data_IF_224018599581
#
_entry.id   IF_224018599581
#
_cell.length_a   1.000
_cell.length_b   1.000
_cell.length_c   1.000
_cell.angle_alpha   90.00
_cell.angle_beta   90.00
_cell.angle_gamma   90.00
#
_symmetry.space_group_name_H-M   'P 1'
#
loop_
_entity.id
_entity.type
_entity.pdbx_description
1 polymer ?
#
# COMPACT_ATOMS: atom_id res chain seq x y z
N UNK A 1 3.99 -4.46 3.95
CA UNK A 1 5.36 -3.71 2.27
C UNK A 1 4.69 -4.39 1.15
N UNK A 2 4.29 -3.98 0.05
CA UNK A 2 3.84 -4.49 -1.03
C UNK A 2 5.66 -4.35 -1.98
N UNK A 3 5.50 -5.58 -2.43
CA UNK A 3 7.05 -5.74 -3.66
C UNK A 3 6.24 -5.18 -5.11
N UNK A 4 6.92 -4.71 -5.92
CA UNK A 4 7.04 -4.65 -7.10
C UNK A 4 7.63 -6.32 -7.91
N UNK A 5 7.02 -6.46 -8.94
CA UNK A 5 7.01 -7.29 -9.64
C UNK A 5 8.38 -8.54 -10.36
N UNK A 6 9.16 -6.88 -9.91
CA UNK A 6 10.78 -7.81 -10.55
C UNK A 6 11.23 -8.27 -9.22
N UNK A 7 11.02 -7.79 -8.11
CA UNK A 7 11.66 -8.29 -6.51
C UNK A 7 10.13 -9.69 -6.06
N UNK A 8 8.95 -9.40 -6.26
CA UNK A 8 8.24 -10.61 -5.92
C UNK A 8 9.17 -12.12 -6.91
N UNK A 9 9.48 -11.63 -8.44
CA UNK A 9 9.54 -12.61 -9.00
C UNK A 9 11.17 -13.25 -8.71
N UNK A 10 12.09 -12.32 -8.03
CA UNK A 10 13.25 -12.69 -7.50
C UNK A 10 13.52 -13.46 -5.99
N UNK A 11 12.44 -12.90 -5.24
CA UNK A 11 11.67 -13.86 -3.86
C UNK A 11 11.27 -14.71 -4.02
N UNK A 12 10.00 -15.33 -5.36
CA UNK A 12 10.40 -16.78 -6.48
C UNK A 12 11.48 -17.42 -6.65
N UNK A 13 11.95 -17.02 -7.22
CA UNK A 13 13.68 -17.68 -7.59
C UNK A 13 14.51 -17.89 -6.53
N UNK A 14 14.16 -17.34 -5.44
CA UNK A 14 15.28 -17.48 -4.17
C UNK A 14 14.45 -19.08 -3.39
N UNK A 15 13.12 -19.06 -3.52
CA UNK A 15 12.36 -20.27 -3.14
C UNK A 15 11.84 -21.38 -3.69
N UNK A 16 12.41 -21.35 -5.00
CA UNK A 16 12.82 -22.43 -6.18
C UNK A 16 11.18 -22.38 -7.34
N UNK A 17 10.39 -21.60 -7.00
CA UNK A 17 9.31 -21.20 -7.71
C UNK A 17 10.01 -20.71 -8.93
N UNK A 18 9.64 -21.23 -10.54
CA UNK A 18 9.85 -21.75 -11.79
C UNK A 18 9.27 -20.21 -12.45
N UNK A 19 10.29 -19.30 -12.65
CA UNK A 19 9.87 -17.73 -12.98
C UNK A 19 11.49 -17.58 -13.76
N UNK A 20 11.02 -16.78 -14.82
CA UNK A 20 11.62 -16.12 -16.03
C UNK A 20 12.03 -14.82 -15.12
N UNK A 21 13.35 -14.24 -14.77
CA UNK A 21 14.07 -13.68 -14.04
C UNK A 21 13.98 -12.33 -15.54
N UNK A 22 13.35 -10.45 -15.53
CA UNK A 22 14.25 -9.53 -16.33
C UNK A 22 15.12 -9.12 -15.85
N UNK A 23 15.30 -7.63 -16.72
CA UNK A 23 15.95 -6.76 -16.88
C UNK A 23 15.29 -5.55 -16.25
N UNK A 24 15.80 -4.88 -14.91
CA UNK A 24 14.88 -3.71 -14.39
C UNK A 24 15.76 -2.53 -14.94
N UNK A 25 15.27 -1.52 -15.72
CA UNK A 25 15.32 -0.30 -16.48
C UNK A 25 15.12 1.07 -15.59
N UNK A 26 15.80 1.96 -15.99
CA UNK A 26 14.73 3.26 -15.71
C UNK A 26 15.38 4.48 -17.14
N UNK A 27 15.68 4.23 -17.95
CA UNK A 27 15.69 4.60 -18.85
C UNK A 27 15.14 4.02 -20.47
N UNK A 28 14.72 4.46 -21.38
CA UNK A 28 14.55 4.06 -22.83
C UNK A 28 15.48 3.27 -23.26
N UNK A 29 16.83 3.66 -23.22
CA UNK A 29 18.32 3.54 -24.14
C UNK A 29 18.78 1.99 -23.06
N UNK A 30 18.43 2.00 -21.55
CA UNK A 30 18.63 0.97 -20.89
C UNK A 30 17.41 -0.32 -21.52
N UNK A 31 16.68 -0.01 -21.76
CA UNK A 31 15.37 -1.19 -22.51
C UNK A 31 15.91 -1.93 -23.50
N UNK A 32 16.29 -1.00 -24.38
CA UNK A 32 16.98 -0.73 -25.68
C UNK A 32 18.11 -2.29 -25.79
N UNK A 33 18.99 -1.78 -24.87
CA UNK A 33 20.20 -2.62 -24.65
C UNK A 33 19.90 -4.16 -23.78
N UNK A 34 18.89 -3.66 -22.79
CA UNK A 34 18.16 -5.11 -22.22
C UNK A 34 17.53 -6.09 -23.73
N UNK A 35 16.77 -5.73 -24.44
CA UNK A 35 16.26 -6.05 -25.71
C UNK A 35 17.23 -6.98 -26.90
N UNK A 36 18.24 -6.13 -26.76
CA UNK A 36 19.55 -6.56 -27.63
C UNK A 36 19.55 -7.59 -27.52
N UNK A 37 19.80 -7.85 -26.17
CA UNK A 37 20.49 -9.77 -25.48
C UNK A 37 19.26 -10.72 -25.29
N UNK A 38 17.57 -10.35 -25.41
CA UNK A 38 16.65 -10.96 -24.95
C UNK A 38 16.17 -11.38 -26.20
N UNK A 39 16.08 -10.37 -26.99
CA UNK A 39 15.29 -10.34 -28.45
C UNK A 39 13.78 -10.25 -28.36
N UNK A 40 12.88 -11.24 -28.27
CA UNK A 40 11.44 -10.58 -28.39
C UNK A 40 11.01 -10.94 -26.78
N UNK A 41 10.72 -9.61 -26.59
CA UNK A 41 10.35 -9.36 -24.83
C UNK A 41 9.26 -8.95 -24.54
N UNK A 42 8.98 -8.32 -23.59
CA UNK A 42 7.83 -8.05 -22.42
C UNK A 42 8.52 -6.59 -22.05
N UNK A 43 8.01 -5.32 -21.67
CA UNK A 43 8.26 -4.82 -21.11
C UNK A 43 7.07 -4.20 -20.28
N UNK A 44 7.38 -4.05 -18.89
CA UNK A 44 6.11 -4.09 -18.33
C UNK A 44 6.63 -2.93 -16.85
N UNK A 45 5.67 -2.02 -17.10
CA UNK A 45 5.85 -1.01 -16.01
C UNK A 45 5.87 -1.75 -14.83
N UNK A 46 6.91 -0.92 -13.39
CA UNK A 46 7.08 -1.68 -12.34
C UNK A 46 6.48 -0.31 -11.49
N UNK A 47 5.06 -0.38 -11.10
CA UNK A 47 4.33 -0.07 -9.80
C UNK A 47 3.17 -1.34 -8.83
N UNK A 48 3.29 -1.04 -7.76
CA UNK A 48 2.82 -1.51 -6.64
C UNK A 48 1.07 -1.48 -6.83
N UNK A 49 1.13 -1.77 -8.10
CA UNK A 49 -0.70 -2.04 -8.88
C UNK A 49 -1.26 -2.62 -9.31
N UNK A 50 -2.06 -3.50 -9.60
CA UNK A 50 -2.61 -4.43 -10.59
C UNK A 50 -3.66 -3.94 -12.04
N UNK A 51 -3.94 -4.35 -12.83
CA UNK A 51 -4.26 -4.10 -14.00
C UNK A 51 -3.37 -3.09 -14.75
N UNK A 52 -2.17 -3.27 -14.45
CA UNK A 52 -1.07 -2.53 -15.35
C UNK A 52 -1.11 -2.55 -17.17
N UNK A 53 -1.47 -3.73 -17.46
CA UNK A 53 -2.10 -4.30 -18.83
C UNK A 53 -3.18 -3.32 -19.27
N UNK A 54 -4.22 -3.45 -18.84
CA UNK A 54 -5.37 -2.71 -19.46
C UNK A 54 -4.78 -1.16 -19.47
N UNK A 55 -3.96 -0.39 -18.33
CA UNK A 55 -3.32 0.44 -18.56
C UNK A 55 -2.79 1.41 -19.30
N UNK A 56 -2.32 0.18 -20.04
CA UNK A 56 -1.48 0.23 -21.72
C UNK A 56 0.26 0.23 -20.94
N UNK A 57 0.24 -0.30 -19.77
CA UNK A 57 1.77 -0.40 -19.14
C UNK A 57 2.37 -1.43 -19.36
N UNK A 58 1.64 -2.43 -20.13
CA UNK A 58 2.15 -3.99 -20.56
C UNK A 58 2.19 -3.92 -22.05
N UNK A 59 3.35 -4.00 -22.89
CA UNK A 59 3.54 -4.44 -24.22
C UNK A 59 5.02 -5.19 -24.49
N UNK A 60 4.20 -5.85 -25.49
CA UNK A 60 5.05 -6.64 -26.38
C UNK A 60 6.19 -6.12 -27.26
N UNK A 61 7.30 -6.26 -27.59
CA UNK A 61 8.18 -5.79 -28.04
C UNK A 61 9.03 -6.80 -28.76
N UNK A 62 9.06 -6.71 -30.41
CA UNK A 62 9.88 -7.81 -31.12
C UNK A 62 11.26 -7.80 -31.80
N UNK A 63 11.50 -6.49 -31.06
CA UNK A 63 12.57 -5.46 -31.25
C UNK A 63 13.25 -4.53 -30.55
N UNK A 64 14.56 -4.10 -30.50
CA UNK A 64 15.19 -3.42 -29.51
C UNK A 64 14.68 -1.94 -29.60
N UNK A 65 14.58 -1.65 -31.14
CA UNK A 65 13.74 -0.61 -31.10
C UNK A 65 12.03 -0.54 -30.71
N UNK A 66 11.45 -1.47 -30.94
CA UNK A 66 9.92 -1.29 -30.24
C UNK A 66 10.30 -1.34 -28.66
N UNK A 67 11.28 -1.78 -28.06
CA UNK A 67 11.41 -1.94 -26.37
C UNK A 67 11.75 -0.53 -26.50
N UNK A 68 12.76 0.09 -27.13
CA UNK A 68 13.11 1.14 -26.69
C UNK A 68 11.09 2.43 -27.30
N UNK A 69 10.78 2.28 -27.73
CA UNK A 69 9.54 2.73 -28.15
C UNK A 69 8.54 2.46 -26.92
N UNK A 70 8.33 1.47 -26.69
CA UNK A 70 7.45 1.40 -25.28
C UNK A 70 7.85 1.67 -24.12
N UNK A 71 9.24 1.42 -24.02
CA UNK A 71 9.32 2.08 -23.00
C UNK A 71 9.37 3.41 -22.58
N UNK A 72 10.02 4.52 -23.67
CA UNK A 72 9.79 6.01 -24.09
C UNK A 72 8.19 6.49 -23.49
N UNK A 73 7.20 5.50 -24.32
CA UNK A 73 5.95 5.60 -23.73
C UNK A 73 5.19 5.28 -22.00
N UNK A 74 5.56 4.03 -21.44
CA UNK A 74 5.57 3.73 -20.03
C UNK A 74 6.29 4.54 -19.22
N UNK A 75 7.37 4.44 -19.27
CA UNK A 75 8.33 5.75 -18.27
C UNK A 75 7.74 6.81 -18.24
N UNK A 76 7.19 7.43 -16.82
CA UNK A 76 6.77 8.76 -16.21
C UNK A 76 5.10 8.61 -16.60
N UNK A 77 4.52 7.73 -17.54
CA UNK A 77 3.32 7.66 -16.82
C UNK A 77 2.44 7.58 -16.05
N UNK A 78 1.16 7.74 -15.31
CA UNK A 78 0.58 7.10 -14.01
C UNK A 78 -0.46 6.28 -14.10
N UNK A 79 -0.20 5.48 -13.14
CA UNK A 79 -1.06 4.42 -13.11
C UNK A 79 -1.50 4.18 -11.70
N UNK A 80 -3.07 4.18 -11.85
CA UNK A 80 -3.43 4.74 -10.30
C UNK A 80 -2.85 5.84 -9.37
N UNK A 81 -2.60 6.36 -10.07
CA UNK A 81 -1.77 7.73 -9.47
C UNK A 81 -0.50 7.29 -9.03
N UNK A 82 0.23 6.32 -9.45
CA UNK A 82 1.59 5.76 -9.43
C UNK A 82 2.30 5.82 -10.89
N UNK A 83 3.45 7.19 -10.26
CA UNK A 83 4.08 7.05 -11.62
C UNK A 83 5.28 6.05 -11.99
N UNK A 84 5.72 5.74 -13.10
CA UNK A 84 6.05 4.85 -13.51
C UNK A 84 8.27 5.07 -13.49
N UNK A 85 8.68 5.00 -12.77
CA UNK A 85 9.72 5.23 -12.66
C UNK A 85 10.78 4.22 -13.38
N UNK A 86 10.63 2.94 -13.65
CA UNK A 86 11.26 2.09 -13.88
C UNK A 86 10.22 0.68 -14.90
N UNK A 87 10.90 0.15 -15.65
CA UNK A 87 10.55 -1.09 -16.67
C UNK A 87 10.84 -2.13 -16.18
N UNK A 88 10.40 -3.37 -16.17
CA UNK A 88 11.10 -4.64 -16.53
C UNK A 88 11.00 -5.16 -17.97
N UNK A 89 12.18 -5.82 -18.43
CA UNK A 89 12.53 -5.88 -19.60
C UNK A 89 12.58 -7.25 -19.26
N UNK A 90 11.60 -8.23 -20.22
CA UNK A 90 11.42 -9.87 -19.64
C UNK A 90 11.29 -10.74 -21.25
N UNK A 91 12.03 -11.47 -21.31
CA UNK A 91 11.62 -12.71 -22.22
C UNK A 91 10.13 -12.88 -22.87
N UNK A 92 9.63 -12.73 -24.11
CA UNK A 92 8.51 -13.01 -24.06
C UNK A 92 8.08 -14.40 -24.26
N UNK A 93 7.00 -15.08 -23.48
CA UNK A 93 6.96 -16.24 -23.75
C UNK A 93 5.04 -16.35 -23.71
N UNK A 94 4.97 -16.97 -24.68
CA UNK A 94 3.62 -16.79 -24.64
C UNK A 94 2.96 -17.90 -24.17
N UNK A 95 1.79 -17.88 -23.69
CA UNK A 95 0.90 -18.53 -22.20
C UNK A 95 0.68 -19.90 -23.75
N UNK A 96 0.43 -21.14 -23.14
CA UNK A 96 -0.35 -21.73 -24.48
C UNK A 96 -2.22 -21.49 -23.23
N UNK A 97 -1.98 -21.86 -21.89
CA UNK A 97 -3.01 -21.56 -21.08
C UNK A 97 -2.15 -20.55 -19.80
N UNK A 98 -3.16 -19.82 -19.34
CA UNK A 98 -3.27 -19.12 -18.43
C UNK A 98 -4.37 -19.47 -16.76
N UNK A 99 -3.22 -19.26 -15.66
CA UNK A 99 -4.04 -20.16 -14.55
C UNK A 99 -4.37 -18.43 -13.10
N UNK A 100 -4.74 -18.71 -12.44
CA UNK A 100 -5.16 -18.14 -11.30
C UNK A 100 -4.28 -18.46 -9.93
N UNK A 101 -3.26 -18.05 -9.21
CA UNK A 101 -2.68 -18.98 -7.73
C UNK A 101 -2.63 -17.93 -7.05
N UNK A 102 -3.23 -17.71 -5.66
CA UNK A 102 -2.91 -17.33 -4.79
C UNK A 102 -3.14 -17.94 -3.15
N UNK A 103 -2.10 -17.10 -2.27
CA UNK A 103 -1.97 -17.38 -0.76
C UNK A 103 -2.81 -16.34 -0.04
N UNK A 104 -2.85 -16.26 0.60
CA UNK A 104 -3.54 -15.29 1.74
C UNK A 104 -4.18 -15.23 3.10
N UNK A 105 -3.92 -14.69 3.72
CA UNK A 105 -4.78 -14.46 5.59
C UNK A 105 -6.19 -14.34 5.14
N UNK A 106 -6.53 -15.26 5.32
CA UNK A 106 -8.41 -15.17 5.29
C UNK A 106 -8.99 -15.34 7.30
N UNK A 107 -8.84 -13.27 7.31
CA UNK A 107 -9.32 -12.67 8.83
C UNK A 107 -10.55 -13.09 9.15
N UNK A 108 -11.64 -14.05 7.78
CA UNK A 108 -13.09 -14.09 8.67
C UNK A 108 -12.80 -15.99 9.43
N UNK A 109 -11.94 -16.42 8.68
CA UNK A 109 -12.37 -17.19 9.28
C UNK A 109 -10.47 -18.13 9.80
N UNK A 110 -10.01 -16.96 10.20
CA UNK A 110 -8.70 -16.97 10.96
C UNK A 110 -7.97 -18.18 10.12
N UNK A 111 -7.63 -18.54 8.81
CA UNK A 111 -6.69 -19.89 8.38
C UNK A 111 -6.35 -19.05 7.44
N UNK A 112 -5.28 -19.89 6.46
CA UNK A 112 -4.80 -19.38 5.75
C UNK A 112 -5.87 -19.78 4.27
N UNK A 113 -5.85 -19.34 3.74
CA UNK A 113 -6.49 -19.48 2.21
C UNK A 113 -5.73 -19.64 0.51
N UNK A 114 -5.77 -20.64 0.11
CA UNK A 114 -5.43 -20.64 -1.21
C UNK A 114 -6.67 -20.38 -1.94
N UNK A 115 -6.45 -19.37 -2.84
CA UNK A 115 -7.82 -19.08 -4.33
C UNK A 115 -6.93 -19.85 -5.14
N UNK A 116 -7.68 -21.01 -5.99
CA UNK A 116 -7.23 -20.65 -8.07
C UNK A 116 -8.21 -20.95 -8.64
N UNK A 117 -7.87 -20.80 -9.71
CA UNK A 117 -8.63 -20.71 -10.88
C UNK A 117 -7.84 -21.70 -11.95
N UNK A 118 -8.40 -22.27 -13.10
CA UNK A 118 -8.53 -22.37 -14.04
C UNK A 118 -9.06 -21.09 -15.45
N UNK A 119 -8.94 -19.87 -14.63
CA UNK A 119 -9.05 -18.74 -15.76
C UNK A 119 -8.24 -17.94 -14.86
N UNK A 120 -6.88 -17.65 -15.49
CA UNK A 120 -6.01 -16.82 -15.52
C UNK A 120 -5.76 -15.38 -16.50
N UNK A 121 -5.13 -14.32 -16.09
CA UNK A 121 -4.58 -13.48 -16.84
C UNK A 121 -5.71 -11.86 -17.00
N UNK A 122 -6.54 -12.46 -15.57
CA UNK A 122 -7.62 -11.56 -15.43
C UNK A 122 -7.84 -11.06 -14.65
N UNK A 123 -8.40 -10.48 -13.67
CA UNK A 123 -9.01 -9.92 -12.31
C UNK A 123 -9.73 -11.14 -11.88
N UNK A 124 -9.17 -11.93 -11.04
CA UNK A 124 -9.83 -13.00 -10.38
C UNK A 124 -11.13 -12.38 -9.67
N UNK A 125 -11.44 -11.39 -9.30
CA UNK A 125 -12.87 -10.41 -8.43
C UNK A 125 -13.31 -10.77 -9.82
N UNK A 126 -13.10 -10.68 -11.24
CA UNK A 126 -14.35 -10.50 -12.25
C UNK A 126 -13.98 -11.87 -13.00
N UNK A 127 -13.61 -12.77 -12.88
CA UNK A 127 -13.99 -14.39 -12.18
C UNK A 127 -15.08 -14.80 -11.78
N UNK A 128 -14.46 -14.41 -10.37
CA UNK A 128 -15.75 -14.62 -8.88
C UNK A 128 -17.18 -13.86 -9.16
N UNK A 129 -17.26 -12.89 -10.06
CA UNK A 129 -18.72 -12.67 -10.03
C UNK A 129 -19.29 -13.60 -11.35
N UNK A 130 -18.08 -13.72 -12.61
CA UNK A 130 -19.00 -14.02 -14.03
C UNK A 130 -18.81 -15.76 -14.21
N UNK A 131 -18.27 -16.26 -13.31
CA UNK A 131 -17.90 -17.46 -13.46
C UNK A 131 -17.80 -18.18 -11.88
N UNK A 132 -18.48 -18.04 -10.72
CA UNK A 132 -18.16 -18.35 -9.34
C UNK A 132 -17.59 -20.06 -9.63
N UNK A 133 -17.84 -20.76 -10.11
CA UNK A 133 -17.64 -22.19 -10.05
C UNK A 133 -16.07 -22.38 -10.65
N UNK A 134 -15.50 -21.92 -11.17
CA UNK A 134 -13.95 -21.69 -12.15
C UNK A 134 -13.10 -21.58 -10.42
N UNK A 135 -13.43 -20.61 -9.99
CA UNK A 135 -12.70 -20.00 -8.60
C UNK A 135 -12.64 -21.04 -7.33
N UNK A 136 -11.68 -21.59 -6.99
CA UNK A 136 -11.61 -22.40 -6.08
C UNK A 136 -10.90 -21.68 -4.67
N UNK A 137 -11.79 -22.12 -3.33
CA UNK A 137 -11.38 -21.45 -2.25
C UNK A 137 -11.01 -22.60 -1.26
N UNK A 138 -9.67 -22.67 -1.43
CA UNK A 138 -8.93 -24.12 -0.12
C UNK A 138 -8.21 -23.35 1.11
N UNK A 139 -9.29 -23.88 1.99
CA UNK A 139 -9.01 -23.50 3.64
C UNK A 139 -7.09 -24.59 3.73
N UNK A 140 -6.39 -23.55 4.31
CA UNK A 140 -5.23 -24.14 4.75
C UNK A 140 -5.02 -24.08 6.75
N UNK A 141 -4.87 -25.15 7.28
CA UNK A 141 -4.73 -25.26 8.35
C UNK A 141 -3.08 -24.53 8.60
N UNK A 142 -3.01 -23.71 9.01
CA UNK A 142 -1.45 -22.85 9.94
C UNK A 142 -0.76 -23.79 10.71
N UNK A 143 -1.53 -24.86 11.20
CA UNK A 143 -0.64 -25.62 12.13
C UNK A 143 -0.22 -27.07 11.27
N UNK A 144 -0.55 -27.51 10.46
CA UNK A 144 -0.46 -28.38 9.10
C UNK A 144 0.47 -27.53 7.68
N UNK A 145 -0.10 -26.93 7.41
CA UNK A 145 0.73 -26.14 5.87
C UNK A 145 0.15 -26.78 4.81
N UNK A 146 0.82 -26.48 4.26
CA UNK A 146 1.19 -27.31 2.64
C UNK A 146 1.84 -27.97 2.23
N UNK A 147 1.41 -29.15 2.60
CA UNK A 147 2.13 -30.92 2.43
C UNK A 147 1.69 -30.98 0.37
N UNK A 148 2.50 -32.43 0.44
CA UNK A 148 2.29 -32.87 -0.63
C UNK A 148 0.73 -33.31 -1.10
N UNK A 149 0.08 -33.80 0.14
CA UNK A 149 -1.21 -33.97 0.02
C UNK A 149 -2.24 -32.97 0.05
N UNK A 150 -1.86 -31.94 0.96
CA UNK A 150 -2.69 -30.39 0.31
C UNK A 150 -1.93 -30.24 -0.50
N UNK A 151 -1.02 -30.36 -1.38
CA UNK A 151 -0.92 -29.72 -2.39
C UNK A 151 -1.43 -30.16 -4.01
N UNK A 152 -1.36 -31.56 -3.50
CA UNK A 152 -2.01 -32.34 -4.96
C UNK A 152 -4.00 -31.94 -4.50
N UNK A 153 -4.50 -31.94 -4.03
CA UNK A 153 -5.68 -31.89 -3.05
C UNK A 153 -6.17 -30.53 -3.92
N UNK A 154 -5.06 -29.25 -3.84
CA UNK A 154 -5.14 -27.98 -4.48
C UNK A 154 -5.11 -27.92 -5.84
N UNK A 155 -4.10 -28.97 -6.64
CA UNK A 155 -4.20 -29.04 -7.75
C UNK A 155 -4.94 -30.03 -8.64
N UNK A 156 -5.43 -30.53 -8.18
CA UNK A 156 -6.93 -31.91 -8.16
C UNK A 156 -8.14 -30.66 -8.32
N UNK A 157 -8.53 -29.88 -6.92
CA UNK A 157 -9.49 -28.92 -7.02
C UNK A 157 -9.65 -27.87 -8.28
N UNK A 158 -8.12 -27.17 -8.60
CA UNK A 158 -8.38 -25.99 -9.53
C UNK A 158 -8.71 -26.79 -10.46
N UNK A 159 -8.38 -28.09 -10.82
CA UNK A 159 -8.62 -28.74 -12.20
C UNK A 159 -7.23 -28.28 -13.26
N UNK A 160 -5.99 -28.38 -12.62
CA UNK A 160 -4.20 -28.52 -13.22
C UNK A 160 -4.93 -29.80 -14.16
N UNK A 161 -4.12 -29.41 -15.62
CA UNK A 161 -4.32 -30.71 -15.97
C UNK A 161 -2.93 -31.52 -16.29
N UNK A 162 -3.22 -32.74 -16.49
CA UNK A 162 -2.36 -33.90 -16.56
C UNK A 162 -0.93 -33.62 -16.39
N UNK A 163 -0.72 -32.98 -18.02
CA UNK A 163 0.69 -32.45 -18.59
C UNK A 163 1.66 -32.16 -17.15
N UNK A 164 1.30 -30.95 -16.70
CA UNK A 164 1.81 -30.05 -15.90
C UNK A 164 1.15 -30.43 -14.13
N UNK A 165 0.69 -31.56 -13.88
CA UNK A 165 -0.03 -31.91 -12.29
C UNK A 165 1.17 -31.58 -11.00
N UNK A 166 2.28 -32.79 -11.90
CA UNK A 166 3.29 -33.02 -10.50
C UNK A 166 4.17 -31.31 -10.47
N UNK A 167 4.18 -30.52 -11.50
CA UNK A 167 4.48 -29.18 -11.49
C UNK A 167 4.00 -28.09 -10.72
N UNK A 168 2.95 -28.51 -10.65
CA UNK A 168 1.61 -27.65 -10.34
C UNK A 168 1.73 -27.64 -8.77
N UNK A 169 1.80 -29.32 -8.34
CA UNK A 169 2.14 -29.61 -6.71
C UNK A 169 3.20 -29.22 -6.49
N UNK A 170 4.06 -28.86 -6.91
CA UNK A 170 5.70 -28.64 -6.43
C UNK A 170 5.81 -27.06 -6.37
N UNK A 171 5.20 -26.33 -7.40
CA UNK A 171 4.93 -24.88 -7.41
C UNK A 171 3.94 -24.67 -6.06
N UNK A 172 2.67 -24.78 -5.86
CA UNK A 172 2.31 -24.80 -4.77
C UNK A 172 2.99 -25.21 -3.71
N UNK A 173 3.70 -25.82 -3.60
CA UNK A 173 4.47 -26.30 -2.29
C UNK A 173 5.45 -25.33 -2.21
N UNK A 174 6.20 -24.36 -3.28
CA UNK A 174 7.56 -23.60 -3.20
C UNK A 174 6.92 -22.13 -3.04
N UNK A 175 5.34 -21.75 -3.25
CA UNK A 175 5.18 -20.70 -3.14
C UNK A 175 3.84 -20.82 -1.77
N UNK A 176 3.72 -21.35 -1.44
CA UNK A 176 3.52 -21.69 0.18
C UNK A 176 5.01 -21.31 1.02
N UNK A 177 5.99 -21.92 0.87
CA UNK A 177 7.27 -21.34 1.20
C UNK A 177 7.38 -20.35 1.31
N UNK A 178 7.36 -19.52 -0.11
CA UNK A 178 7.18 -18.22 -0.11
C UNK A 178 6.50 -17.29 1.12
N UNK A 179 5.35 -17.85 1.06
CA UNK A 179 4.39 -17.29 1.84
C UNK A 179 4.53 -17.12 3.48
N UNK A 180 4.56 -18.49 3.87
CA UNK A 180 5.53 -18.68 5.09
C UNK A 180 6.71 -17.95 5.50
N UNK A 181 8.06 -18.59 5.00
CA UNK A 181 9.14 -18.01 5.26
C UNK A 181 9.46 -16.68 5.31
N UNK A 182 8.46 -15.42 4.22
CA UNK A 182 8.71 -14.28 4.39
C UNK A 182 7.66 -13.56 5.14
N UNK A 183 7.31 -14.14 5.82
CA UNK A 183 5.93 -13.86 6.84
C UNK A 183 5.12 -12.97 5.21
N UNK A 184 4.63 -13.27 4.07
CA UNK A 184 3.67 -12.46 3.72
C UNK A 184 2.30 -12.65 3.99
N UNK A 185 1.70 -11.61 3.89
CA UNK A 185 0.22 -11.25 4.10
C UNK A 185 -0.20 -11.81 2.76
N UNK A 186 -0.42 -12.16 1.57
CA UNK A 186 -0.62 -12.14 0.09
C UNK A 186 0.80 -12.88 -0.82
N UNK A 187 0.55 -13.84 -1.88
CA UNK A 187 1.31 -13.96 -2.69
C UNK A 187 0.15 -14.20 -3.64
N UNK A 188 1.27 -14.23 -4.82
CA UNK A 188 -0.31 -14.18 -5.77
C UNK A 188 0.81 -13.99 -7.37
N UNK A 189 0.04 -15.16 -7.94
CA UNK A 189 0.74 -15.27 -9.39
C UNK A 189 -0.26 -15.50 -10.53
N UNK A 190 -0.23 -14.57 -11.36
CA UNK A 190 -1.20 -14.18 -12.40
C UNK A 190 -0.76 -13.04 -13.25
N UNK A 191 -0.82 -13.99 -14.72
CA UNK A 191 -0.56 -15.57 -14.84
C UNK A 191 0.49 -16.06 -14.33
N UNK A 192 -0.17 -17.66 -13.71
CA UNK A 192 0.49 -19.13 -13.69
C UNK A 192 0.76 -19.24 -14.94
N UNK A 193 1.97 -19.68 -15.66
CA UNK A 193 1.63 -19.85 -17.13
C UNK A 193 1.61 -21.66 -17.77
N UNK A 194 0.83 -21.88 -18.21
CA UNK A 194 1.48 -23.18 -19.27
C UNK A 194 2.25 -22.92 -20.32
N UNK A 195 3.68 -22.81 -20.37
CA UNK A 195 4.25 -22.78 -21.49
C UNK A 195 4.81 -24.09 -22.63
N UNK A 196 5.15 -23.45 -23.76
CA UNK A 196 5.16 -24.65 -24.44
C UNK A 196 6.21 -25.76 -24.15
N UNK A 197 5.74 -26.92 -24.78
CA UNK A 197 6.25 -28.41 -23.53
C UNK A 197 5.90 -28.64 -22.56
N UNK A 198 4.74 -27.74 -21.77
CA UNK A 198 4.53 -28.50 -20.51
C UNK A 198 5.18 -28.19 -19.66
N UNK A 199 5.71 -26.87 -19.55
CA UNK A 199 6.35 -26.15 -18.96
C UNK A 199 5.74 -25.19 -17.93
N UNK A 200 5.50 -25.47 -16.55
CA UNK A 200 4.71 -24.44 -15.67
C UNK A 200 5.47 -23.31 -15.29
N UNK A 201 5.03 -21.99 -15.21
CA UNK A 201 6.09 -20.72 -14.56
C UNK A 201 4.98 -19.77 -14.19
N UNK A 202 5.52 -18.63 -13.14
CA UNK A 202 5.17 -17.92 -13.02
C UNK A 202 5.85 -16.63 -14.01
N UNK A 203 4.34 -16.22 -14.38
CA UNK A 203 4.82 -15.14 -15.56
C UNK A 203 4.45 -13.85 -15.05
N UNK A 204 4.05 -13.41 -14.08
CA UNK A 204 3.69 -12.49 -13.00
C UNK A 204 3.59 -12.73 -11.84
N UNK A 205 3.61 -11.84 -10.54
CA UNK A 205 3.83 -11.89 -9.16
C UNK A 205 3.32 -10.75 -8.24
N UNK A 206 2.58 -10.97 -7.50
CA UNK A 206 2.27 -9.82 -6.67
C UNK A 206 2.37 -10.23 -4.94
N UNK A 207 3.65 -9.73 -4.63
CA UNK A 207 3.94 -10.14 -2.96
C UNK A 207 3.56 -9.14 -1.93
N UNK A 208 2.63 -8.98 -0.68
CA UNK A 208 2.77 -8.19 0.19
C UNK A 208 3.39 -8.84 2.21
N UNK A 209 4.12 -8.50 2.35
CA UNK A 209 5.03 -8.54 3.25
C UNK A 209 4.42 -7.83 4.15
N UNK A 210 4.07 -8.74 5.85
CA UNK A 210 3.79 -8.40 6.73
C UNK A 210 4.93 -7.04 7.18
N UNK A 211 4.88 -5.91 7.84
CA UNK A 211 5.48 -5.03 8.20
C UNK A 211 6.27 -5.23 9.60
N UNK A 212 4.98 -5.58 10.45
CA UNK A 212 5.22 -6.07 11.73
C UNK A 212 6.67 -6.92 12.22
N UNK A 213 6.43 -8.00 11.13
CA UNK A 213 7.19 -9.31 10.77
C UNK A 213 8.46 -8.60 10.32
N UNK A 214 8.63 -7.97 8.92
CA UNK A 214 9.45 -7.08 8.50
C UNK A 214 10.47 -6.23 9.53
N UNK A 215 9.94 -5.68 10.74
CA UNK A 215 10.51 -4.67 11.75
C UNK A 215 11.86 -5.62 12.27
N UNK A 216 11.16 -7.00 12.68
CA UNK A 216 11.76 -8.04 13.81
C UNK A 216 11.86 -9.05 13.27
N UNK A 217 12.13 -9.82 12.38
CA UNK A 217 12.29 -10.76 11.72
C UNK A 217 13.06 -11.13 10.58
N UNK A 218 13.06 -10.36 9.75
CA UNK A 218 13.28 -9.96 8.48
C UNK A 218 14.08 -8.84 7.86
N UNK A 219 15.06 -8.66 8.72
CA UNK A 219 16.33 -7.46 8.46
C UNK A 219 16.56 -7.34 7.29
N UNK A 220 16.38 -8.52 5.75
CA UNK A 220 16.50 -8.52 4.43
C UNK A 220 15.32 -8.17 3.72
N UNK A 221 14.51 -7.88 4.46
CA UNK A 221 13.19 -6.95 3.29
C UNK A 221 13.59 -5.67 3.40
N UNK A 222 14.52 -5.10 3.89
CA UNK A 222 15.10 -3.68 3.86
C UNK A 222 15.39 -3.30 2.33
N UNK A 223 16.27 -4.36 1.85
CA UNK A 223 16.35 -4.65 0.68
C UNK A 223 15.45 -4.11 -0.56
N UNK A 224 13.83 -4.44 -0.56
CA UNK A 224 12.89 -4.48 -0.82
C UNK A 224 12.40 -2.70 -1.16
N UNK A 225 12.93 -1.95 -0.13
CA UNK A 225 12.18 -0.80 -0.26
C UNK A 225 12.71 0.31 -1.05
N UNK A 226 11.51 0.81 -1.45
CA UNK A 226 11.42 1.85 -2.51
C UNK A 226 11.30 3.04 -1.81
N UNK A 227 12.55 3.97 -1.43
CA UNK A 227 12.14 5.42 -0.87
C UNK A 227 12.31 6.48 -1.51
N UNK A 228 12.99 6.28 -2.15
CA UNK A 228 12.51 7.14 -3.40
C UNK A 228 11.53 7.65 -4.02
N UNK A 229 10.62 6.79 -4.21
CA UNK A 229 9.56 6.69 -4.68
C UNK A 229 8.11 7.27 -3.75
N UNK A 230 8.20 7.25 -2.42
CA UNK A 230 7.84 7.52 -1.34
C UNK A 230 6.95 9.12 -1.33
N UNK A 231 5.30 9.75 -1.18
CA UNK A 231 5.28 10.88 -0.73
C UNK A 231 6.26 11.51 0.49
N UNK A 232 6.83 13.20 -0.08
CA UNK A 232 7.83 13.45 0.75
C UNK A 232 7.22 13.72 2.38
N UNK A 233 6.34 13.51 2.57
CA UNK A 233 5.16 13.99 3.49
C UNK A 233 5.35 12.85 4.57
N UNK A 234 4.93 11.70 3.94
CA UNK A 234 4.82 10.24 4.21
C UNK A 234 6.14 9.74 4.62
N UNK A 235 7.26 9.85 4.00
CA UNK A 235 8.58 9.41 3.84
C UNK A 235 8.78 10.27 5.37
N UNK A 236 8.97 11.63 5.77
CA UNK A 236 9.23 12.64 6.83
C UNK A 236 8.19 12.17 8.22
N UNK A 237 6.95 11.60 7.69
CA UNK A 237 6.32 11.12 8.79
C UNK A 237 6.79 10.20 9.57
N UNK A 238 7.25 9.01 8.56
CA UNK A 238 7.77 7.66 8.82
C UNK A 238 9.37 7.65 9.61
N UNK A 239 9.59 8.44 9.17
CA UNK A 239 11.27 8.99 10.19
C UNK A 239 10.97 9.55 11.54
N UNK A 240 9.84 9.80 11.87
CA UNK A 240 9.55 10.35 12.79
C UNK A 240 9.01 9.63 13.76
N UNK A 241 8.63 8.28 13.53
CA UNK A 241 7.34 7.30 13.64
C UNK A 241 6.00 7.42 13.82
N UNK A 242 5.84 8.49 12.82
CA UNK A 242 3.84 8.94 12.77
C UNK A 242 3.47 7.53 11.63
N UNK A 243 2.38 7.54 12.02
CA UNK A 243 1.28 6.90 10.97
C UNK A 243 0.30 8.11 10.08
N UNK A 244 0.99 8.51 8.89
CA UNK A 244 0.77 9.40 7.97
C UNK A 244 0.26 8.65 6.75
N UNK A 245 -1.12 9.14 6.07
CA UNK A 245 -1.29 9.13 4.88
C UNK A 245 -1.71 10.09 4.64
N UNK A 246 -1.79 10.70 3.12
CA UNK A 246 -1.67 11.97 2.26
C UNK A 246 -3.18 11.50 1.72
N UNK A 247 -3.85 11.99 1.81
CA UNK A 247 -5.16 12.40 0.58
C UNK A 247 -5.60 13.55 0.07
N UNK A 248 -6.46 13.74 -1.09
CA UNK A 248 -6.84 15.19 -1.65
C UNK A 248 -8.02 15.89 -0.99
N UNK A 249 -7.40 16.74 -0.09
CA UNK A 249 -8.31 17.53 0.68
C UNK A 249 -7.83 19.18 1.07
N UNK A 250 -8.21 20.08 1.83
CA UNK A 250 -8.15 21.18 2.54
C UNK A 250 -7.57 20.47 4.02
N UNK A 251 -8.27 20.30 4.94
CA UNK A 251 -8.44 19.71 6.57
C UNK A 251 -7.09 19.08 6.58
N UNK A 252 -6.38 19.24 7.12
CA UNK A 252 -5.31 18.55 8.00
C UNK A 252 -5.65 17.93 9.17
N UNK A 253 -5.38 16.48 9.17
CA UNK A 253 -6.26 15.88 10.93
C UNK A 253 -5.02 15.24 11.64
N UNK A 254 -5.16 15.65 12.37
CA UNK A 254 -4.44 15.46 13.65
C UNK A 254 -5.15 14.49 15.22
N UNK A 255 -5.06 13.52 15.19
CA UNK A 255 -5.73 12.57 16.27
C UNK A 255 -4.83 11.66 16.91
N UNK A 256 -5.40 10.98 17.90
CA UNK A 256 -4.63 9.45 18.42
C UNK A 256 -5.89 8.80 18.17
N UNK A 257 -5.48 7.43 18.02
CA UNK A 257 -6.08 5.97 17.39
C UNK A 257 -6.84 6.05 16.22
N UNK A 258 -6.38 4.95 15.40
CA UNK A 258 -6.78 5.16 13.96
C UNK A 258 -7.84 5.51 14.00
N UNK A 259 -8.94 4.28 15.35
CA UNK A 259 -9.60 4.77 14.84
C UNK A 259 -10.91 5.72 15.12
N UNK A 260 -10.47 7.01 15.91
CA UNK A 260 -11.00 8.10 15.70
C UNK A 260 -10.30 9.17 15.28
N UNK A 261 -9.14 9.19 14.54
CA UNK A 261 -8.71 9.72 13.14
C UNK A 261 -9.43 9.04 12.25
N UNK A 262 -10.08 7.94 11.63
CA UNK A 262 -10.91 7.43 10.89
C UNK A 262 -12.22 8.29 10.97
N UNK A 263 -12.73 8.09 11.83
CA UNK A 263 -14.16 8.51 12.32
C UNK A 263 -13.95 10.37 12.30
N UNK A 264 -12.53 10.64 12.25
CA UNK A 264 -12.51 12.55 11.96
C UNK A 264 -12.38 13.00 10.58
N UNK A 265 -12.25 11.81 10.02
CA UNK A 265 -11.58 12.03 8.36
C UNK A 265 -13.43 12.40 7.81
N UNK A 266 -14.17 11.02 8.20
CA UNK A 266 -15.89 10.94 8.09
C UNK A 266 -16.16 12.02 8.49
N UNK A 267 -16.23 12.75 9.68
CA UNK A 267 -17.17 13.87 10.23
C UNK A 267 -16.76 15.48 9.53
N UNK A 268 -15.21 15.52 8.95
CA UNK A 268 -15.26 16.35 8.37
C UNK A 268 -15.39 16.41 6.84
N UNK A 269 -15.70 15.03 6.24
CA UNK A 269 -16.13 14.66 4.77
C UNK A 269 -17.59 15.61 4.56
N UNK A 270 -18.16 14.96 5.73
CA UNK A 270 -19.71 15.26 5.51
C UNK A 270 -19.87 16.78 6.30
N UNK A 271 -19.09 17.57 7.56
CA UNK A 271 -19.16 18.94 7.52
C UNK A 271 -18.53 19.92 5.88
N UNK A 272 -17.79 19.10 5.39
CA UNK A 272 -17.51 19.18 3.62
C UNK A 272 -18.48 19.96 3.40
N UNK A 273 -19.40 18.60 2.74
CA UNK A 273 -20.81 18.77 1.77
C UNK A 273 -21.22 20.26 1.99
N UNK A 274 -21.52 21.13 3.12
CA UNK A 274 -22.25 22.34 3.82
C UNK A 274 -20.46 23.17 3.41
N UNK A 275 -19.50 23.54 3.41
CA UNK A 275 -18.79 23.83 3.19
C UNK A 275 -17.66 24.08 2.01
N UNK A 276 -18.34 23.96 0.83
CA UNK A 276 -17.68 24.00 -0.66
C UNK A 276 -17.40 22.87 -0.85
N UNK A 277 -17.47 21.46 -0.66
CA UNK A 277 -17.07 20.82 -0.69
C UNK A 277 -15.49 20.22 -0.31
N UNK A 278 -15.28 21.15 0.74
CA UNK A 278 -13.83 21.06 1.14
C UNK A 278 -14.21 19.26 1.90
N UNK A 279 -12.41 18.87 2.20
CA UNK A 279 -11.87 17.34 2.60
C UNK A 279 -10.80 17.39 3.16
N UNK A 280 -10.94 16.29 4.11
CA UNK A 280 -9.73 15.75 4.74
C UNK A 280 -8.59 15.74 3.88
N UNK A 281 -7.39 16.01 4.35
CA UNK A 281 -5.96 16.36 3.48
C UNK A 281 -5.41 14.97 3.51
N UNK A 282 -5.48 14.71 5.08
CA UNK A 282 -4.60 13.16 5.56
C UNK A 282 -5.38 12.32 6.76
N UNK A 283 -4.87 11.72 7.12
CA UNK A 283 -4.65 10.83 7.99
C UNK A 283 -3.34 11.05 8.74
N UNK A 284 -3.49 11.36 10.08
CA UNK A 284 -2.20 11.30 10.69
C UNK A 284 -2.60 10.78 12.33
N UNK A 285 -2.21 9.19 12.77
CA UNK A 285 -2.45 9.16 14.03
C UNK A 285 -1.02 9.20 14.74
N UNK A 286 -0.79 10.30 15.96
CA UNK A 286 0.19 10.44 16.88
C UNK A 286 0.32 9.24 18.38
N UNK A 287 -0.46 8.06 18.06
CA UNK A 287 -0.42 6.80 18.86
C UNK A 287 -0.82 7.44 20.24
N UNK A 288 -1.04 6.37 20.97
CA UNK A 288 -1.84 6.63 22.46
C UNK A 288 -0.99 7.34 23.36
N UNK A 289 0.37 7.44 23.11
CA UNK A 289 1.35 7.62 23.96
C UNK A 289 1.91 8.89 23.67
N UNK A 290 1.62 9.41 22.90
CA UNK A 290 1.86 10.90 22.25
C UNK A 290 1.99 11.98 23.20
N UNK A 291 3.50 12.82 23.35
CA UNK A 291 4.39 13.52 24.01
C UNK A 291 3.96 15.14 23.31
N UNK A 292 4.73 15.94 24.31
CA UNK A 292 4.82 17.26 23.54
C UNK A 292 5.62 17.52 21.78
N UNK A 293 7.01 16.73 21.93
CA UNK A 293 7.27 16.36 20.60
C UNK A 293 6.48 15.38 19.06
N UNK A 294 5.91 14.70 20.14
CA UNK A 294 4.99 13.60 18.78
C UNK A 294 3.85 14.64 18.37
N UNK A 295 3.48 15.37 18.88
CA UNK A 295 2.32 16.51 18.46
C UNK A 295 3.52 17.56 17.53
N UNK A 296 4.50 18.25 18.11
CA UNK A 296 5.05 19.04 17.24
C UNK A 296 5.74 18.45 16.30
N UNK A 297 5.80 17.16 15.91
CA UNK A 297 6.39 16.25 14.89
C UNK A 297 5.40 16.59 13.73
N UNK A 298 4.03 15.91 14.45
CA UNK A 298 2.61 15.94 13.25
C UNK A 298 2.59 17.39 13.18
N UNK A 299 2.56 18.32 13.76
CA UNK A 299 1.98 19.85 13.01
C UNK A 299 3.23 20.08 11.92
N UNK A 300 4.49 19.85 12.27
CA UNK A 300 5.55 20.08 10.92
C UNK A 300 5.21 19.29 9.87
N UNK A 301 4.15 18.22 10.07
CA UNK A 301 4.19 17.39 8.45
C UNK A 301 2.77 18.34 8.17
N UNK A 302 2.26 18.52 8.76
CA UNK A 302 0.93 19.07 8.21
C UNK A 302 1.03 20.38 7.83
N UNK A 303 1.50 20.96 8.45
CA UNK A 303 1.75 22.14 8.48
C UNK A 303 2.51 22.86 6.86
N UNK A 304 3.49 21.90 6.85
CA UNK A 304 4.02 21.90 5.48
C UNK A 304 3.32 21.39 4.35
N UNK A 305 2.40 21.05 4.57
CA UNK A 305 1.47 20.22 3.11
C UNK A 305 0.67 21.51 2.32
N UNK A 306 0.84 22.14 1.48
CA UNK A 306 0.46 23.50 0.79
C UNK A 306 -1.01 22.91 0.01
N UNK A 307 -1.41 22.31 0.15
CA UNK A 307 -2.72 21.79 0.01
C UNK A 307 -4.13 21.87 1.30
N UNK A 308 -3.23 21.81 2.50
CA UNK A 308 -3.89 22.41 3.89
C UNK A 308 -3.94 23.70 4.00
N UNK A 309 -5.14 24.01 4.38
CA UNK A 309 -5.76 25.33 4.73
C UNK A 309 -6.50 25.82 6.38
N UNK A 310 -7.07 24.18 7.01
CA UNK A 310 -7.06 24.62 8.55
C UNK A 310 -6.26 23.17 9.10
N UNK A 311 -6.21 23.01 10.11
CA UNK A 311 -5.65 22.03 10.81
C UNK A 311 -7.13 21.60 11.89
N UNK A 312 -7.35 20.31 12.40
CA UNK A 312 -8.44 19.73 12.69
C UNK A 312 -7.34 18.99 13.68
N UNK A 313 -7.03 19.33 15.51
CA UNK A 313 -6.54 18.10 16.47
C UNK A 313 -7.39 17.76 17.07
N UNK A 314 -8.17 16.36 16.71
CA UNK A 314 -9.02 15.41 17.42
C UNK A 314 -8.42 14.51 18.62
N UNK A 315 -8.35 15.15 19.67
CA UNK A 315 -7.26 14.41 20.80
C UNK A 315 -8.40 14.05 21.81
N UNK A 316 -8.70 12.36 21.72
CA UNK A 316 -9.55 11.57 23.50
C UNK A 316 -8.42 11.74 24.09
N UNK A 317 -7.79 11.95 25.51
CA UNK A 317 -7.03 11.81 26.19
C UNK A 317 -7.16 10.50 27.03
N UNK A 318 -6.57 9.79 26.95
CA UNK A 318 -6.49 8.46 27.86
C UNK A 318 -4.98 8.43 28.37
N UNK A 319 -4.62 7.43 27.79
CA UNK A 319 -2.95 7.57 29.05
C UNK A 319 -2.10 8.69 28.53
N UNK A 320 -2.57 9.14 27.28
CA UNK A 320 -1.94 10.66 26.93
C UNK A 320 -2.82 11.83 27.89
N UNK A 321 -2.26 12.70 28.59
CA UNK A 321 -3.42 13.45 29.06
C UNK A 321 -3.18 14.84 28.37
N UNK A 322 -4.73 15.68 28.28
CA UNK A 322 -4.74 16.68 27.27
C UNK A 322 -3.92 17.66 28.10
N UNK A 323 -3.38 17.81 29.11
CA UNK A 323 -2.33 19.12 29.38
C UNK A 323 -1.10 18.82 28.34
N UNK A 324 -0.50 17.28 28.49
CA UNK A 324 0.23 17.24 27.76
C UNK A 324 0.71 18.14 26.43
N UNK A 325 -0.81 17.09 25.58
CA UNK A 325 -0.71 18.02 24.33
C UNK A 325 -1.01 19.00 24.20
N UNK A 326 -1.88 19.62 24.98
CA UNK A 326 -1.45 21.51 24.48
C UNK A 326 -0.47 21.86 24.98
N UNK A 327 0.35 21.33 26.01
CA UNK A 327 1.63 21.86 25.83
C UNK A 327 2.21 21.46 24.87
N UNK A 328 2.30 20.53 24.01
CA UNK A 328 3.00 19.95 22.61
C UNK A 328 2.23 21.05 21.74
N UNK A 329 0.86 21.59 21.56
CA UNK A 329 0.53 22.54 20.89
C UNK A 329 1.34 23.80 20.54
N UNK A 330 1.06 24.28 22.21
CA UNK A 330 2.24 25.47 22.42
C UNK A 330 3.47 25.63 21.63
N UNK A 331 3.71 25.19 22.48
CA UNK A 331 5.66 24.62 22.36
C UNK A 331 5.49 24.43 20.78
N UNK A 332 4.92 23.56 20.03
CA UNK A 332 4.98 23.45 18.20
C UNK A 332 4.93 25.07 17.74
N UNK A 333 3.77 25.65 18.15
CA UNK A 333 3.51 27.04 17.84
C UNK A 333 4.74 28.29 17.96
N UNK A 334 5.23 27.95 19.28
CA UNK A 334 6.15 28.92 19.65
C UNK A 334 7.75 28.46 19.01
N UNK A 335 7.97 27.01 18.73
CA UNK A 335 8.72 26.76 17.68
C UNK A 335 8.68 26.85 16.19
N UNK A 336 7.84 27.15 15.85
CA UNK A 336 7.37 27.50 14.13
C UNK A 336 7.37 28.48 14.01
N UNK A 337 6.56 29.58 15.27
CA UNK A 337 6.71 30.87 14.99
C UNK A 337 5.89 31.68 14.35
N UNK A 338 6.63 32.51 13.03
CA UNK A 338 5.48 33.04 12.18
C UNK A 338 6.04 32.02 10.91
N UNK A 339 5.95 30.78 10.99
CA UNK A 339 5.99 29.87 9.50
C UNK A 339 4.28 29.02 9.71
N UNK A 340 3.54 29.35 11.26
CA UNK A 340 2.51 28.82 11.68
C UNK A 340 1.69 29.64 10.96
N UNK A 341 1.04 29.58 9.76
CA UNK A 341 0.36 29.88 8.86
C UNK A 341 -1.42 29.49 9.11
N UNK A 342 -1.77 28.70 9.53
CA UNK A 342 -2.46 27.87 8.86
C UNK A 342 -3.28 27.28 10.78
N UNK A 343 -5.12 28.24 10.60
CA UNK A 343 -5.37 27.98 11.92
C UNK A 343 -5.94 27.10 12.05
N UNK A 344 -5.81 26.19 13.69
CA UNK A 344 -5.70 25.09 14.23
C UNK A 344 -7.28 25.06 14.57
N UNK A 345 -8.03 24.12 14.84
CA UNK A 345 -9.25 23.96 15.63
C UNK A 345 -8.90 22.79 16.31
N UNK A 346 -9.16 22.61 17.51
CA UNK A 346 -8.36 22.50 18.92
C UNK A 346 -10.01 21.60 19.81
N UNK A 347 -10.11 20.09 19.66
CA UNK A 347 -10.49 19.51 20.24
C UNK A 347 -10.10 18.68 21.39
N UNK A 348 -10.27 19.15 23.24
CA UNK A 348 -9.45 17.57 23.69
C UNK A 348 -10.64 17.36 24.56
N UNK A 349 -10.84 16.20 25.03
CA UNK A 349 -11.57 15.55 25.97
C UNK A 349 -11.22 14.40 26.47
N UNK A 350 -11.76 13.71 27.81
CA UNK A 350 -11.40 12.62 28.26
C UNK A 350 -10.06 13.47 29.72
N UNK A 351 -9.18 12.57 30.00
CA UNK A 351 -7.88 12.60 31.40
C UNK A 351 -7.55 14.27 31.43
N UNK A 352 -7.31 14.86 31.95
CA UNK A 352 -6.94 16.32 32.36
C UNK A 352 -7.13 17.37 31.47
N UNK A 353 -8.83 17.43 30.98
CA UNK A 353 -9.86 18.00 29.72
C UNK A 353 -8.99 19.65 30.10
N UNK A 354 -9.94 19.89 31.45
CA UNK A 354 -10.18 21.29 31.58
C UNK A 354 -8.61 21.88 32.00
N UNK A 355 -7.67 21.32 32.40
CA UNK A 355 -6.57 21.90 32.23
C UNK A 355 -5.74 22.31 31.31
N UNK A 356 -5.83 20.72 29.91
CA UNK A 356 -5.25 21.20 28.47
C UNK A 356 -5.85 22.53 28.28
N UNK A 357 -7.22 22.64 28.35
CA UNK A 357 -8.31 23.76 27.78
C UNK A 357 -7.46 24.90 28.10
N UNK A 358 -7.37 24.84 29.55
CA UNK A 358 -7.28 26.22 30.48
C UNK A 358 -5.48 26.75 29.77
N UNK A 359 -4.36 25.36 29.54
CA UNK A 359 -3.35 26.03 28.78
C UNK A 359 -3.20 26.87 27.58
N UNK A 360 -4.31 26.20 26.41
CA UNK A 360 -4.79 26.71 25.69
C UNK A 360 -5.35 27.74 25.09
N UNK A 361 -6.29 28.41 26.25
CA UNK A 361 -6.95 29.27 26.71
C UNK A 361 -6.08 30.54 27.39
N UNK A 362 -4.88 30.41 28.31
CA UNK A 362 -3.90 31.04 28.28
C UNK A 362 -2.97 31.38 27.88
N UNK A 363 -2.72 30.61 26.77
CA UNK A 363 -1.25 31.01 25.28
C UNK A 363 -2.34 31.71 24.53
N UNK A 364 -3.76 31.68 24.53
CA UNK A 364 -4.54 32.73 23.39
C UNK A 364 -3.59 32.91 22.67
N UNK A 365 -3.29 32.07 21.59
CA UNK A 365 -2.35 32.32 20.30
C UNK A 365 -4.05 32.45 19.20
N UNK A 366 -3.23 33.36 18.48
CA UNK A 366 -4.66 33.93 17.54
C UNK A 366 -5.20 32.52 16.71
N UNK A 367 -4.12 31.70 16.03
CA UNK A 367 -4.62 30.57 15.15
C UNK A 367 -5.75 29.19 15.90
N UNK A 368 -5.30 29.27 17.28
CA UNK A 368 -6.09 28.10 17.87
C UNK A 368 -7.51 28.47 17.88
N UNK A 369 -8.59 27.64 17.76
CA UNK A 369 -10.09 27.77 17.70
C UNK A 369 -10.02 26.74 19.22
N UNK A 370 -10.75 26.43 20.07
CA UNK A 370 -11.06 25.45 20.82
C UNK A 370 -12.41 25.16 20.98
N UNK A 371 -13.11 23.92 20.84
CA UNK A 371 -13.94 23.24 20.20
C UNK A 371 -14.33 22.43 21.51
N UNK A 372 -15.73 22.38 21.78
CA UNK A 372 -16.32 21.23 22.93
C UNK A 372 -16.71 19.90 21.97
N UNK A 373 -16.84 19.38 20.82
CA UNK A 373 -17.67 18.37 20.11
C UNK A 373 -17.11 18.28 19.24
N UNK A 374 -16.99 17.22 18.63
CA UNK A 374 -16.12 16.79 17.40
C UNK A 374 -16.59 17.16 16.05
N UNK A 375 -18.07 17.07 16.02
CA UNK A 375 -18.96 17.75 15.11
C UNK A 375 -18.64 19.26 15.14
N UNK A 376 -18.57 20.16 16.03
CA UNK A 376 -18.38 21.27 16.07
C UNK A 376 -17.22 21.81 15.06
N UNK A 377 -16.18 20.91 15.91
CA UNK A 377 -14.74 20.76 15.14
C UNK A 377 -14.48 20.79 14.29
N UNK A 378 -15.26 19.18 12.81
CA UNK A 378 -15.69 19.69 11.95
C UNK A 378 -16.22 20.56 11.20
N UNK A 379 -16.98 21.54 11.51
CA UNK A 379 -17.65 21.92 10.87
C UNK A 379 -16.89 22.98 11.01
N UNK A 380 -16.13 23.59 12.01
CA UNK A 380 -15.40 24.63 12.14
C UNK A 380 -13.91 24.41 11.33
N UNK A 381 -13.92 23.74 11.11
CA UNK A 381 -12.24 23.15 10.78
C UNK A 381 -12.77 23.33 8.88
N UNK A 382 -13.51 23.03 8.32
CA UNK A 382 -13.82 23.29 7.15
C UNK A 382 -14.41 24.54 6.75
N UNK A 383 -15.02 24.82 7.29
CA UNK A 383 -15.49 26.65 7.28
C UNK A 383 -14.47 27.21 7.19
N UNK A 384 -13.66 26.98 7.92
CA UNK A 384 -11.91 28.18 7.67
C UNK A 384 -11.12 27.49 7.22
N UNK A 385 -11.29 26.06 6.13
CA UNK A 385 -10.84 25.83 5.26
C UNK A 385 -10.97 26.21 3.78
N UNK A 386 -12.12 26.76 3.45
CA UNK A 386 -13.14 27.10 2.69
C UNK A 386 -12.85 28.64 2.23
N UNK A 387 -12.60 29.23 3.28
CA UNK A 387 -12.08 30.54 3.35
C UNK A 387 -11.27 31.21 2.08
#
# INVERSE_FOLDING_TARGET
MDLMEYQAKKLFAKHGVAVTEGVVVETAEEARKAAEEIGFCVVKAQVKAGGRGKAGGVKLAKTADEAFEHASNILGMEIKGLKVNRVLITPATPPVEEYYFSFLLDRSNRQYLCIASVEGGVEIEEVAKTNPDAVKQIGIDPGKGVDEAKAREIATECGFPEPVFEQAVSMIQSLYTVFTEEDATLVEVNPLARLEGDKLEALDGKVSLDDNASEVRHEDHEQFVIRDEEDPLEAKAKDKGLNYVKLDGQVGIIGNGAGLVMSTLDVVAYAGEAHGGVKPANFLDIGGGANAQVMADGLDVILNDEQVKSVFVNVFGGITACDEVAKGIVGALDILGNEATKPLVVRLDGNNVDLGRQILSEANHPLVTIVDTMDGGADKAAELANA
#
